data_IF_598141185329
#
_entry.id   IF_598141185329
#
_cell.length_a   1.000
_cell.length_b   1.000
_cell.length_c   1.000
_cell.angle_alpha   90.00
_cell.angle_beta   90.00
_cell.angle_gamma   90.00
#
_symmetry.space_group_name_H-M   'P 1'
#
loop_
_entity.id
_entity.type
_entity.pdbx_description
1 polymer ?
#
# COMPACT_ATOMS: atom_id res chain seq x y z
N UNK A 1 -22.64 -53.92 -2.94
CA UNK A 1 -21.44 -53.35 -3.49
C UNK A 1 -21.99 -52.31 -3.47
N UNK A 2 -22.75 -51.69 -2.82
CA UNK A 2 -23.66 -49.99 -3.00
C UNK A 2 -22.47 -49.12 -1.85
N UNK A 3 -22.58 -49.95 -0.99
CA UNK A 3 -22.12 -48.86 0.37
C UNK A 3 -20.78 -48.58 0.31
N UNK A 4 -19.68 -49.05 -0.70
CA UNK A 4 -18.17 -49.15 -0.56
C UNK A 4 -17.87 -47.83 -1.22
N UNK A 5 -19.03 -47.45 -2.33
CA UNK A 5 -18.72 -45.90 -3.26
C UNK A 5 -18.99 -44.72 -2.18
N UNK A 6 -20.07 -44.92 -1.62
CA UNK A 6 -20.38 -43.73 -0.71
C UNK A 6 -18.98 -43.17 -0.04
N UNK A 7 -18.58 -44.14 0.66
CA UNK A 7 -16.90 -44.21 2.07
C UNK A 7 -15.68 -43.72 0.99
N UNK A 8 -16.04 -43.96 -0.01
CA UNK A 8 -14.53 -42.75 -0.93
C UNK A 8 -15.11 -41.20 -1.55
N UNK A 9 -16.22 -41.31 -1.80
CA UNK A 9 -16.88 -39.81 -2.17
C UNK A 9 -16.34 -39.38 -1.24
N UNK A 10 -16.59 -39.53 0.93
CA UNK A 10 -16.75 -38.97 1.70
C UNK A 10 -15.37 -38.48 2.26
N UNK A 11 -14.11 -39.71 1.84
CA UNK A 11 -12.82 -39.51 1.44
C UNK A 11 -12.18 -38.92 0.73
N UNK A 12 -12.56 -38.72 -0.41
CA UNK A 12 -12.13 -37.63 -1.40
C UNK A 12 -12.25 -36.73 -0.81
N UNK A 13 -13.30 -36.08 -0.37
CA UNK A 13 -14.34 -34.55 0.08
C UNK A 13 -13.23 -34.02 1.41
N UNK A 14 -12.85 -35.52 2.17
CA UNK A 14 -11.76 -34.55 3.41
C UNK A 14 -10.56 -34.16 3.01
N UNK A 15 -10.14 -34.88 1.65
CA UNK A 15 -8.87 -34.84 1.40
C UNK A 15 -8.66 -33.32 0.58
N UNK A 16 -9.44 -32.87 0.35
CA UNK A 16 -9.89 -31.43 -0.43
C UNK A 16 -9.78 -30.19 0.48
N UNK A 17 -9.80 -30.74 2.26
CA UNK A 17 -9.99 -29.58 2.92
C UNK A 17 -9.06 -28.87 3.29
N UNK A 18 -7.50 -29.59 3.56
CA UNK A 18 -6.52 -29.44 3.63
C UNK A 18 -5.71 -28.75 2.84
N UNK A 19 -5.99 -28.19 1.63
CA UNK A 19 -5.26 -27.37 0.73
C UNK A 19 -5.82 -25.92 0.69
N UNK A 20 -5.81 -25.44 1.85
CA UNK A 20 -6.18 -23.89 2.14
C UNK A 20 -4.98 -23.92 2.96
N UNK A 21 -3.99 -23.43 1.94
CA UNK A 21 -2.18 -22.93 2.23
C UNK A 21 -2.76 -21.47 2.47
N UNK A 22 -3.07 -21.29 3.70
CA UNK A 22 -2.71 -19.51 3.77
C UNK A 22 -1.96 -18.98 2.94
N UNK A 23 -2.03 -18.31 2.36
CA UNK A 23 -1.52 -17.26 1.84
C UNK A 23 -1.01 -16.30 3.04
N UNK A 24 0.31 -16.11 3.51
CA UNK A 24 1.13 -15.44 4.28
C UNK A 24 0.27 -13.68 3.54
N UNK A 25 -0.43 -13.09 3.76
CA UNK A 25 -0.22 -11.80 4.09
C UNK A 25 0.73 -11.55 5.00
N UNK A 26 1.99 -11.49 3.97
CA UNK A 26 3.19 -10.53 4.75
C UNK A 26 2.60 -9.41 4.74
N UNK A 27 2.00 -8.18 5.02
CA UNK A 27 2.16 -6.86 4.52
C UNK A 27 3.82 -6.57 3.92
N UNK A 28 3.08 -5.93 2.60
CA UNK A 28 4.73 -5.71 1.33
C UNK A 28 5.24 -4.75 2.47
N UNK A 29 6.35 -5.02 3.35
CA UNK A 29 7.49 -3.62 3.38
C UNK A 29 7.48 -3.13 2.29
N UNK A 30 6.67 -1.95 2.12
CA UNK A 30 7.29 -0.69 1.27
C UNK A 30 7.96 -0.73 0.71
N UNK A 31 8.62 -1.59 -0.75
CA UNK A 31 9.65 -1.34 -1.51
C UNK A 31 9.71 -0.16 -1.93
N UNK A 32 9.92 1.11 -1.13
CA UNK A 32 10.97 2.42 -1.34
C UNK A 32 11.61 2.63 -3.27
N UNK A 33 10.36 3.17 -3.81
CA UNK A 33 10.69 3.50 -5.10
C UNK A 33 12.46 3.54 -5.25
N UNK A 34 12.71 2.50 -6.03
CA UNK A 34 14.22 2.99 -6.83
C UNK A 34 14.15 3.67 -7.26
N UNK A 35 15.62 4.11 -7.73
CA UNK A 35 16.14 4.95 -8.87
C UNK A 35 15.86 4.44 -10.20
N UNK A 36 14.82 5.08 -10.79
CA UNK A 36 14.01 4.75 -11.82
C UNK A 36 12.87 3.81 -12.10
N UNK A 37 12.10 4.22 -10.91
CA UNK A 37 10.37 3.96 -11.07
C UNK A 37 9.40 4.79 -11.93
N UNK A 38 9.07 4.05 -12.36
CA UNK A 38 7.64 5.03 -13.73
C UNK A 38 6.62 5.39 -12.25
N UNK A 39 5.91 6.45 -13.13
CA UNK A 39 4.53 6.97 -12.27
C UNK A 39 4.12 6.16 -11.53
N UNK A 40 3.56 4.72 -12.20
CA UNK A 40 2.72 4.20 -11.95
C UNK A 40 3.19 3.26 -10.15
N UNK A 41 4.64 3.07 -10.62
CA UNK A 41 5.09 2.51 -9.06
C UNK A 41 4.98 3.60 -8.09
N UNK A 42 5.66 4.38 -8.62
CA UNK A 42 5.53 5.48 -7.21
C UNK A 42 4.04 6.01 -6.65
N UNK A 43 3.36 6.02 -7.67
CA UNK A 43 1.88 6.37 -7.11
C UNK A 43 1.41 4.96 -6.51
N UNK A 44 1.09 3.53 -6.94
CA UNK A 44 1.16 2.84 -5.82
C UNK A 44 1.27 2.56 -4.54
N UNK A 45 3.33 2.80 -4.83
CA UNK A 45 3.58 3.13 -3.63
C UNK A 45 2.97 4.34 -2.57
N UNK A 46 3.03 5.08 -3.47
CA UNK A 46 2.11 6.48 -2.25
C UNK A 46 0.81 5.90 -1.63
N UNK A 47 -0.04 5.23 -2.14
CA UNK A 47 -1.28 4.61 -1.84
C UNK A 47 -0.74 3.54 -0.77
N UNK A 48 -0.32 2.89 -0.94
CA UNK A 48 -0.17 1.80 -0.01
C UNK A 48 0.21 2.83 1.65
N UNK A 49 1.12 3.35 1.28
CA UNK A 49 1.58 4.28 2.41
C UNK A 49 0.53 5.15 3.05
N UNK A 50 -0.34 5.63 2.23
CA UNK A 50 -1.44 6.62 2.70
C UNK A 50 -2.49 5.80 3.38
N UNK A 51 -2.79 4.49 2.54
CA UNK A 51 -4.15 3.62 3.14
C UNK A 51 -3.62 3.27 4.43
N UNK A 52 -2.03 2.76 5.08
CA UNK A 52 -1.61 2.35 6.27
C UNK A 52 -1.09 3.33 7.07
N UNK A 53 -0.68 4.96 7.04
CA UNK A 53 -0.24 5.71 7.99
C UNK A 53 -0.67 7.15 7.87
N UNK A 54 -1.49 7.19 7.20
CA UNK A 54 -2.65 8.55 7.06
C UNK A 54 -3.60 8.88 8.36
N UNK A 55 -3.55 9.48 8.94
CA UNK A 55 -4.99 10.09 10.12
C UNK A 55 -6.16 9.52 9.65
N UNK A 56 -6.46 9.85 8.54
CA UNK A 56 -7.49 9.89 7.98
C UNK A 56 -7.72 9.10 6.65
N UNK A 57 -7.17 7.80 6.89
CA UNK A 57 -6.72 6.99 5.41
C UNK A 57 -8.42 6.33 4.96
N UNK A 58 -9.22 6.57 6.10
CA UNK A 58 -10.80 6.33 5.55
C UNK A 58 -11.44 7.34 5.08
N UNK A 59 -10.82 8.12 4.80
CA UNK A 59 -11.28 9.48 3.78
C UNK A 59 -10.94 9.06 2.02
N UNK A 60 -10.25 8.25 2.14
CA UNK A 60 -9.63 8.32 0.96
C UNK A 60 -10.10 7.68 -0.02
N UNK A 61 -10.15 7.69 -1.62
CA UNK A 61 -11.11 7.50 -2.35
C UNK A 61 -10.75 6.34 -2.73
N UNK A 62 -12.02 5.01 -3.07
CA UNK A 62 -11.46 4.05 -3.82
C UNK A 62 -10.42 3.75 -4.97
N UNK A 63 -9.73 2.83 -5.05
CA UNK A 63 -8.37 2.70 -5.84
C UNK A 63 -8.86 2.84 -7.47
N UNK A 64 -10.58 2.51 -7.82
CA UNK A 64 -10.88 2.43 -8.83
C UNK A 64 -10.96 4.19 -9.89
N UNK A 65 -11.37 5.06 -8.23
CA UNK A 65 -11.24 6.59 -8.92
C UNK A 65 -9.88 7.41 -8.75
N UNK A 66 -9.24 6.52 -8.39
CA UNK A 66 -7.23 7.16 -8.13
C UNK A 66 -7.15 7.32 -9.83
N UNK A 67 -6.36 7.94 -10.46
CA UNK A 67 -5.32 7.97 -11.44
C UNK A 67 -3.97 7.83 -11.54
N UNK A 68 -3.97 6.43 -11.22
CA UNK A 68 -2.62 6.37 -11.22
C UNK A 68 -1.06 6.40 -12.08
N UNK A 69 -1.59 7.41 -13.29
CA UNK A 69 -0.89 7.88 -14.40
C UNK A 69 -0.50 9.35 -14.32
N UNK A 70 -1.31 9.78 -13.08
CA UNK A 70 -0.49 11.18 -12.95
C UNK A 70 0.71 11.07 -12.30
N UNK A 71 0.99 12.67 -12.40
CA UNK A 71 2.12 12.98 -11.73
C UNK A 71 2.08 12.48 -10.10
N UNK A 72 3.35 12.18 -9.13
CA UNK A 72 3.03 11.95 -7.73
C UNK A 72 2.36 12.94 -7.06
N UNK A 73 3.15 14.15 -7.33
CA UNK A 73 2.22 15.18 -6.32
C UNK A 73 0.76 15.37 -6.61
N UNK A 74 -0.01 15.35 -7.93
CA UNK A 74 -1.36 15.61 -7.86
C UNK A 74 -2.22 14.17 -7.34
N UNK A 75 -1.26 13.10 -7.96
CA UNK A 75 -1.74 11.74 -6.92
C UNK A 75 -2.00 11.82 -5.78
N UNK A 76 -0.64 11.87 -4.97
CA UNK A 76 -1.12 12.35 -3.55
C UNK A 76 -2.11 13.33 -2.95
N UNK A 77 -2.15 14.51 -3.73
CA UNK A 77 -3.35 15.58 -3.49
C UNK A 77 -4.44 15.35 -3.75
N UNK A 78 -4.94 14.20 -4.36
CA UNK A 78 -6.35 13.51 -4.63
C UNK A 78 -6.56 12.48 -3.65
N UNK A 79 -5.43 12.48 -2.64
CA UNK A 79 -6.18 11.22 -1.29
C UNK A 79 -6.63 11.74 0.17
N UNK A 80 -5.75 13.41 -0.40
CA UNK A 80 -6.20 14.33 1.15
C UNK A 80 -7.48 14.66 1.26
N UNK A 81 -7.63 14.51 2.51
CA UNK A 81 -9.08 14.65 3.19
C UNK A 81 -9.24 16.06 3.85
N UNK A 82 -10.51 16.43 3.57
CA UNK A 82 -10.71 17.45 3.89
C UNK A 82 -10.82 18.39 5.25
N UNK A 83 -10.39 16.68 5.89
CA UNK A 83 -10.31 17.27 7.74
C UNK A 83 -8.69 17.52 7.99
N UNK A 84 -8.02 17.29 7.11
CA UNK A 84 -6.94 17.05 6.73
C UNK A 84 -6.25 18.96 6.63
N UNK A 85 -6.09 19.54 7.80
CA UNK A 85 -5.86 21.02 7.94
C UNK A 85 -6.79 21.84 8.40
N UNK A 86 -6.69 23.13 7.61
CA UNK A 86 -7.57 24.13 8.01
C UNK A 86 -8.43 24.66 7.31
N UNK A 87 -9.44 24.66 8.03
CA UNK A 87 -10.22 25.31 7.06
C UNK A 87 -11.65 26.35 7.50
N UNK A 88 -11.72 27.76 6.97
CA UNK A 88 -12.62 28.78 7.50
C UNK A 88 -13.41 29.66 6.16
N UNK A 89 -14.53 29.70 6.88
CA UNK A 89 -15.91 30.12 6.15
C UNK A 89 -16.48 29.35 4.89
N UNK A 90 -15.91 27.86 5.20
CA UNK A 90 -16.15 27.15 4.22
C UNK A 90 -15.04 26.41 2.81
N UNK A 91 -14.13 27.25 3.27
CA UNK A 91 -13.26 27.55 2.07
C UNK A 91 -11.49 26.62 3.12
N UNK A 92 -11.34 25.40 2.00
CA UNK A 92 -9.99 24.92 2.80
C UNK A 92 -8.59 26.00 2.22
N UNK A 93 -7.92 25.94 3.70
CA UNK A 93 -6.95 26.48 3.35
C UNK A 93 -5.60 26.30 3.20
N UNK A 94 -5.13 24.86 3.94
CA UNK A 94 -3.84 24.68 4.05
C UNK A 94 -4.41 23.06 4.21
N UNK A 95 -3.66 22.43 3.97
CA UNK A 95 -3.27 20.75 4.33
C UNK A 95 -1.92 20.86 5.03
N UNK A 96 -2.14 19.84 6.60
CA UNK A 96 -1.08 19.70 6.96
C UNK A 96 -0.25 18.56 6.59
N UNK A 97 -1.07 17.64 5.94
CA UNK A 97 0.13 16.76 5.23
C UNK A 97 0.90 17.12 4.37
N UNK A 98 1.88 17.09 3.57
CA UNK A 98 2.51 17.59 2.68
C UNK A 98 3.28 16.49 1.75
N UNK A 99 3.79 16.46 0.46
CA UNK A 99 4.93 15.39 -0.24
C UNK A 99 5.62 16.16 -0.58
N UNK A 100 7.14 16.16 -0.91
CA UNK A 100 8.23 16.87 -1.22
C UNK A 100 9.00 15.28 -2.01
N UNK A 101 9.58 16.63 -3.21
CA UNK A 101 10.48 15.25 -3.71
C UNK A 101 11.65 15.87 -3.38
N UNK A 102 12.32 14.75 -2.45
CA UNK A 102 13.73 14.72 -2.53
C UNK A 102 14.61 14.76 -3.65
N UNK A 103 15.07 15.80 -3.73
CA UNK A 103 15.84 16.25 -4.79
C UNK A 103 17.59 15.29 -4.72
N UNK A 104 17.77 15.48 -3.68
CA UNK A 104 19.77 15.07 -3.01
C UNK A 104 19.01 13.63 -2.35
N UNK A 105 17.77 13.10 -2.51
CA UNK A 105 17.87 11.30 -2.01
C UNK A 105 18.48 10.47 -2.85
N UNK A 106 19.59 10.42 -2.23
CA UNK A 106 20.66 8.62 -3.07
C UNK A 106 20.22 7.83 -2.59
N UNK A 107 19.72 6.95 -2.86
CA UNK A 107 19.41 5.46 -2.40
C UNK A 107 20.67 4.92 -1.83
N UNK A 108 21.01 5.01 -0.21
CA UNK A 108 21.64 3.87 0.35
C UNK A 108 22.09 2.82 0.24
N UNK A 109 22.53 2.52 -1.28
CA UNK A 109 22.95 1.13 -1.47
C UNK A 109 23.90 0.58 -0.23
N UNK A 110 24.18 0.80 0.28
CA UNK A 110 25.25 0.20 1.46
C UNK A 110 25.11 0.97 2.32
N UNK A 111 24.59 0.22 3.67
CA UNK A 111 24.73 0.97 5.14
C UNK A 111 26.57 0.17 5.61
N UNK A 112 27.20 1.27 4.49
CA UNK A 112 28.54 0.99 5.70
C UNK A 112 28.51 0.57 6.58
N UNK A 113 28.70 -0.57 6.80
CA UNK A 113 28.92 -1.16 8.67
C UNK A 113 30.54 -0.81 9.40
N UNK A 114 30.59 1.39 9.07
CA UNK A 114 31.81 1.91 9.95
C UNK A 114 31.13 2.65 9.97
N UNK A 115 30.03 3.08 10.71
CA UNK A 115 29.71 4.21 11.51
C UNK A 115 29.79 3.03 12.95
N UNK A 116 31.29 2.95 12.92
CA UNK A 116 31.79 2.70 14.67
C UNK A 116 31.34 4.01 15.66
N UNK A 117 29.97 4.00 16.36
CA UNK A 117 29.90 5.27 17.69
C UNK A 117 31.15 5.34 18.31
N UNK A 118 31.99 6.22 18.33
CA UNK A 118 32.67 6.57 19.01
C UNK A 118 32.66 7.46 19.93
#
# INVERSE_FOLDING_TARGET
MKENFQIHIWLGLLLCLLGMSCSDDTPAKGNEPGNGNTELEVNEWIESVMRSDYLWNNDIPAQDKLDFSADPQTFFSSMLSLKDGKTRNGKHLYYYSYMEKNKDYKARTSIDADDTYG
#
